data_IF_153705425867
#
_entry.id   IF_153705425867
#
_cell.length_a   1.000
_cell.length_b   1.000
_cell.length_c   1.000
_cell.angle_alpha   90.00
_cell.angle_beta   90.00
_cell.angle_gamma   90.00
#
_symmetry.space_group_name_H-M   'P 1'
#
loop_
_entity.id
_entity.type
_entity.pdbx_description
1 polymer ?
#
# COMPACT_ATOMS: atom_id res chain seq x y z
N UNK A 1 -4.73 24.81 0.56
CA UNK A 1 -4.07 24.24 2.23
C UNK A 1 -3.88 22.78 1.77
N UNK A 2 -2.69 22.93 2.15
CA UNK A 2 -2.15 21.41 1.85
C UNK A 2 -2.83 20.25 2.04
N UNK A 3 -2.94 19.55 1.62
CA UNK A 3 -3.74 17.92 1.55
C UNK A 3 -2.62 17.11 2.46
N UNK A 4 -3.32 16.15 3.47
CA UNK A 4 -2.26 15.57 4.06
C UNK A 4 -2.04 14.30 3.09
N UNK A 5 -0.63 13.81 3.90
CA UNK A 5 -0.23 12.88 3.60
C UNK A 5 -0.84 11.51 3.10
N UNK A 6 -2.21 11.31 3.61
CA UNK A 6 -2.71 10.21 3.68
C UNK A 6 -3.89 10.75 2.68
N UNK A 7 -4.52 12.00 2.40
CA UNK A 7 -5.51 12.29 1.69
C UNK A 7 -4.48 11.86 0.07
N UNK A 8 -3.51 12.33 0.04
CA UNK A 8 -2.67 12.49 -1.31
C UNK A 8 -2.36 11.26 -1.51
N UNK A 9 -2.19 10.05 -0.83
CA UNK A 9 -2.24 8.81 -1.44
C UNK A 9 -2.92 8.24 -1.95
N UNK A 10 -4.48 8.61 -1.00
CA UNK A 10 -5.66 7.74 -1.40
C UNK A 10 -6.42 8.41 -2.54
N UNK A 11 -6.04 9.84 -2.87
CA UNK A 11 -6.10 10.44 -4.42
C UNK A 11 -5.71 10.09 -5.49
N UNK A 12 -4.49 9.84 -5.31
CA UNK A 12 -3.38 9.32 -6.41
C UNK A 12 -3.50 7.94 -6.64
N UNK A 13 -4.13 7.09 -5.67
CA UNK A 13 -4.12 5.65 -6.13
C UNK A 13 -5.48 5.63 -6.70
N UNK A 14 -6.72 5.97 -5.79
CA UNK A 14 -8.27 5.60 -6.53
C UNK A 14 -8.25 6.52 -7.66
N UNK A 15 -6.99 7.16 -8.22
CA UNK A 15 -7.40 7.80 -9.89
C UNK A 15 -7.22 6.58 -10.59
N UNK A 16 -5.81 5.74 -10.46
CA UNK A 16 -6.31 4.48 -11.12
C UNK A 16 -7.42 4.40 -11.42
N UNK A 17 -7.61 3.71 -12.86
CA UNK A 17 -9.12 2.94 -13.68
C UNK A 17 -8.80 1.64 -12.54
N UNK A 18 -10.41 1.44 -11.93
CA UNK A 18 -11.28 0.22 -11.25
C UNK A 18 -10.98 0.32 -9.55
N UNK A 19 -9.80 1.49 -9.06
CA UNK A 19 -9.43 1.57 -7.97
C UNK A 19 -10.91 2.36 -7.11
N UNK A 20 -11.18 1.67 -5.88
CA UNK A 20 -11.87 2.28 -5.21
C UNK A 20 -11.52 2.37 -3.56
N UNK A 21 -11.91 3.17 -2.54
CA UNK A 21 -12.18 3.43 -1.42
C UNK A 21 -12.53 3.46 -0.09
N UNK A 22 -12.44 2.94 0.37
CA UNK A 22 -13.48 2.76 1.54
C UNK A 22 -12.93 2.42 3.13
N UNK A 23 -13.47 3.07 4.19
CA UNK A 23 -12.71 3.02 5.30
C UNK A 23 -12.24 1.34 5.57
N UNK A 24 -10.92 1.14 6.30
CA UNK A 24 -11.07 0.12 6.60
C UNK A 24 -11.10 -0.22 8.18
N UNK A 25 -11.81 -1.68 8.61
CA UNK A 25 -12.26 -2.19 9.83
C UNK A 25 -11.60 -1.50 10.70
N UNK A 26 -10.05 -1.53 10.93
CA UNK A 26 -9.29 -1.81 11.67
C UNK A 26 -8.79 -0.41 12.05
N UNK A 27 -9.54 0.77 10.98
CA UNK A 27 -8.83 2.17 10.83
C UNK A 27 -8.08 2.26 9.40
N UNK A 28 -8.22 3.96 9.12
CA UNK A 28 -7.47 3.89 7.98
C UNK A 28 -8.37 4.06 6.66
N UNK A 29 -7.80 3.60 5.51
CA UNK A 29 -8.60 3.74 4.42
C UNK A 29 -7.81 2.64 3.60
N UNK A 30 -8.66 1.77 3.02
CA UNK A 30 -8.59 0.63 2.20
C UNK A 30 -8.81 0.44 1.15
N UNK A 31 -7.63 0.34 -0.06
CA UNK A 31 -7.93 0.33 -1.51
C UNK A 31 -7.86 -0.59 -2.50
N UNK A 32 -9.09 -0.80 -3.25
CA UNK A 32 -9.38 -1.98 -3.65
C UNK A 32 -9.15 -2.18 -5.50
N UNK A 33 -8.64 -2.78 -5.83
CA UNK A 33 -9.47 -3.04 -7.20
C UNK A 33 -10.28 -4.28 -7.42
N UNK A 34 -11.12 -3.96 -7.60
CA UNK A 34 -11.99 -5.64 -8.20
C UNK A 34 -12.25 -5.90 -6.32
N UNK A 35 -12.21 -7.02 -6.05
CA UNK A 35 -12.02 -7.55 -4.77
C UNK A 35 -10.59 -7.74 -3.81
N UNK A 36 -9.63 -7.14 -4.46
CA UNK A 36 -8.56 -7.63 -4.47
C UNK A 36 -7.93 -6.04 -3.55
N UNK A 37 -7.48 -6.14 -2.33
CA UNK A 37 -6.92 -5.31 -1.59
C UNK A 37 -5.74 -4.83 -2.54
N UNK A 38 -4.88 -3.48 -2.62
CA UNK A 38 -4.10 -3.31 -2.83
C UNK A 38 -3.52 -2.64 -1.68
N UNK A 39 -4.11 -2.81 -0.85
CA UNK A 39 -3.38 -2.06 0.55
C UNK A 39 -4.27 -1.01 1.22
N UNK A 40 -3.47 -0.41 2.16
CA UNK A 40 -4.58 0.57 3.36
C UNK A 40 -3.48 1.76 3.74
N UNK A 41 -3.90 2.38 4.24
CA UNK A 41 -3.22 3.76 4.87
C UNK A 41 -3.89 4.00 6.09
N UNK A 42 -3.07 4.05 7.15
CA UNK A 42 -2.87 4.53 8.37
C UNK A 42 -2.74 5.78 8.51
N UNK A 43 -3.44 6.69 8.54
CA UNK A 43 -3.37 8.18 9.04
C UNK A 43 -1.90 8.76 8.17
N UNK A 44 -1.41 9.24 8.08
CA UNK A 44 -0.15 10.11 7.52
C UNK A 44 1.40 9.08 7.95
N UNK A 45 0.91 7.94 8.60
CA UNK A 45 2.84 7.69 9.14
C UNK A 45 2.55 5.92 8.62
N UNK A 46 1.83 5.63 8.36
CA UNK A 46 1.68 3.97 7.74
C UNK A 46 1.18 3.45 6.52
N UNK A 47 1.86 2.73 5.50
CA UNK A 47 0.76 2.36 4.64
C UNK A 47 1.23 0.69 4.74
N UNK A 48 0.22 -0.45 4.24
CA UNK A 48 0.82 -1.73 4.51
C UNK A 48 -0.21 -2.23 3.24
N UNK A 49 0.60 -3.18 2.57
CA UNK A 49 0.13 -3.72 1.44
C UNK A 49 0.74 -5.49 1.55
N UNK A 50 -0.33 -5.78 0.53
CA UNK A 50 -0.09 -7.63 0.51
C UNK A 50 0.55 -7.75 -1.06
N UNK A 51 1.24 -8.62 -0.70
CA UNK A 51 2.44 -8.90 -1.99
C UNK A 51 2.26 -10.60 -2.09
N UNK A 52 2.87 -11.01 -3.34
CA UNK A 52 3.13 -12.57 -3.20
C UNK A 52 4.72 -12.47 -1.96
N UNK A 53 4.82 -13.94 -1.60
CA UNK A 53 5.95 -14.19 -0.78
C UNK A 53 7.40 -13.59 -1.29
N UNK A 54 7.60 -14.06 -2.53
CA UNK A 54 9.03 -13.97 -3.51
C UNK A 54 8.76 -12.35 -3.23
N UNK A 55 7.89 -11.42 -3.99
CA UNK A 55 8.11 -10.30 -4.31
C UNK A 55 8.21 -9.89 -2.59
N UNK A 56 7.30 -9.44 -1.35
CA UNK A 56 7.56 -9.67 -0.16
C UNK A 56 9.36 -9.83 0.32
N UNK A 57 9.52 -11.15 0.10
CA UNK A 57 11.44 -10.79 0.50
C UNK A 57 11.72 -9.99 -0.90
N UNK A 58 11.71 -9.55 -1.97
CA UNK A 58 12.49 -8.92 -2.62
C UNK A 58 12.77 -7.22 -1.81
N UNK A 59 11.42 -7.12 -1.63
CA UNK A 59 11.49 -5.79 -1.34
C UNK A 59 12.00 -5.51 0.14
N UNK A 60 11.32 -6.45 0.75
CA UNK A 60 11.98 -6.19 2.33
C UNK A 60 14.26 -6.44 1.98
N UNK A 61 14.35 -7.40 1.50
CA UNK A 61 15.66 -7.51 1.27
C UNK A 61 16.63 -5.84 0.30
N UNK A 62 15.92 -5.27 -0.43
CA UNK A 62 16.20 -4.29 -0.97
C UNK A 62 15.78 -3.13 -0.25
N UNK A 63 15.13 -3.29 1.06
CA UNK A 63 15.31 -1.94 1.68
C UNK A 63 14.31 -1.25 1.20
N UNK A 64 12.83 -1.84 0.34
CA UNK A 64 12.07 -0.82 -0.01
C UNK A 64 10.68 -1.24 0.80
N UNK A 65 11.07 -1.89 1.22
CA UNK A 65 9.46 -2.32 2.43
C UNK A 65 10.00 -3.06 3.85
N UNK A 66 9.33 -2.79 4.58
CA UNK A 66 9.74 -3.87 6.28
C UNK A 66 8.90 -4.68 6.27
N UNK A 67 9.07 -5.59 6.87
CA UNK A 67 7.79 -7.22 7.87
C UNK A 67 6.86 -6.54 8.06
N UNK A 68 5.90 -6.69 7.90
CA UNK A 68 4.68 -6.37 9.01
C UNK A 68 4.53 -6.10 10.18
N UNK A 69 4.31 -5.04 10.63
CA UNK A 69 4.60 -4.97 12.04
C UNK A 69 3.50 -5.89 12.83
N UNK A 70 2.48 -6.72 12.72
CA UNK A 70 1.82 -7.59 13.25
C UNK A 70 2.20 -9.04 12.70
N UNK A 71 2.19 -9.10 11.54
CA UNK A 71 2.49 -10.26 10.27
C UNK A 71 3.59 -10.73 9.95
N UNK A 72 4.90 -10.43 10.63
CA UNK A 72 6.39 -10.24 9.73
C UNK A 72 6.45 -11.26 8.92
N UNK A 73 5.88 -12.13 8.75
CA UNK A 73 6.23 -13.61 8.13
C UNK A 73 5.54 -13.73 6.87
N UNK A 74 4.39 -12.85 6.99
CA UNK A 74 3.32 -13.34 5.76
C UNK A 74 3.76 -12.14 5.07
N UNK A 75 2.99 -12.40 3.30
CA UNK A 75 3.16 -11.27 2.34
C UNK A 75 2.61 -10.06 2.64
N UNK A 76 2.25 -9.67 3.61
CA UNK A 76 2.29 -7.97 3.79
C UNK A 76 3.28 -7.34 3.98
N UNK A 77 3.96 -6.09 4.03
CA UNK A 77 4.59 -5.49 4.05
C UNK A 77 3.98 -4.06 4.73
N UNK A 78 4.64 -3.05 5.37
CA UNK A 78 4.60 -2.07 5.69
C UNK A 78 6.10 -0.96 5.64
N UNK A 79 5.13 -0.03 5.07
CA UNK A 79 5.83 1.43 4.83
C UNK A 79 5.64 2.22 5.86
N UNK A 80 7.01 2.50 6.46
CA UNK A 80 6.53 4.11 7.20
C UNK A 80 6.51 5.22 6.61
N UNK A 81 5.86 6.18 6.94
CA UNK A 81 5.83 7.55 6.09
C UNK A 81 6.43 8.45 6.88
N UNK A 82 7.11 8.91 7.12
CA UNK A 82 8.24 9.57 7.62
C UNK A 82 7.92 11.51 7.33
N UNK A 83 7.41 11.46 6.10
CA UNK A 83 7.17 12.85 5.49
C UNK A 83 6.59 12.59 4.10
N UNK A 84 6.42 14.01 3.56
CA UNK A 84 6.25 14.02 2.03
C UNK A 84 7.08 12.84 0.73
N UNK A 85 8.49 12.94 1.14
CA UNK A 85 9.47 12.30 0.51
C UNK A 85 9.09 10.86 0.45
N UNK A 86 8.72 10.25 1.29
CA UNK A 86 8.20 9.04 1.28
C UNK A 86 7.18 8.80 0.29
N UNK A 87 6.27 9.78 -0.13
CA UNK A 87 4.96 9.44 -0.89
C UNK A 87 5.03 9.00 -2.06
N UNK A 88 6.15 8.97 -2.59
CA UNK A 88 6.49 8.57 -4.24
C UNK A 88 6.99 6.74 -3.80
N UNK A 89 8.16 6.67 -3.17
CA UNK A 89 8.07 5.06 -2.67
C UNK A 89 6.72 4.53 -2.30
N UNK A 90 5.65 4.77 -1.81
CA UNK A 90 4.53 4.72 -1.04
C UNK A 90 3.38 4.26 -2.46
N UNK A 91 3.20 5.52 -3.47
CA UNK A 91 2.77 5.52 -4.67
C UNK A 91 3.05 4.15 -5.44
N UNK A 92 4.42 4.12 -5.37
CA UNK A 92 5.31 2.86 -6.57
C UNK A 92 4.84 1.65 -5.59
N UNK A 93 4.75 1.55 -4.80
CA UNK A 93 4.64 -0.37 -4.53
C UNK A 93 2.71 0.03 -4.18
N UNK A 94 2.22 0.49 -4.26
CA UNK A 94 0.78 0.39 -4.43
C UNK A 94 0.45 0.12 -6.37
N UNK A 95 1.16 1.19 -6.95
CA UNK A 95 1.32 1.16 -8.74
C UNK A 95 1.61 -0.30 -8.94
N UNK A 96 3.13 -1.21 -8.49
CA UNK A 96 3.51 -2.62 -8.46
C UNK A 96 2.21 -3.42 -8.41
N UNK A 97 2.00 -3.42 -7.03
CA UNK A 97 0.23 -4.30 -6.68
C UNK A 97 -0.64 -4.23 -7.62
N UNK A 98 -1.08 -2.70 -8.10
CA UNK A 98 -2.03 -2.44 -9.05
C UNK A 98 -1.77 -3.50 -10.56
N UNK A 99 -0.70 -3.11 -10.90
CA UNK A 99 -0.16 -3.90 -12.10
C UNK A 99 0.13 -5.41 -11.96
N UNK A 100 -0.16 -6.17 -10.68
CA UNK A 100 0.66 -7.37 -10.62
C UNK A 100 -0.30 -8.39 -11.61
N UNK A 101 -0.12 -9.48 -12.44
CA UNK A 101 -1.15 -10.40 -12.72
C UNK A 101 -1.56 -10.56 -12.01
N UNK A 102 -3.55 -10.80 -12.02
CA UNK A 102 -4.53 -11.20 -11.37
C UNK A 102 -4.37 -12.61 -11.53
N UNK A 103 -3.81 -13.15 -12.07
CA UNK A 103 -3.74 -14.55 -12.81
C UNK A 103 -3.45 -15.23 -12.16
N UNK A 104 -2.57 -14.67 -11.22
CA UNK A 104 -1.82 -15.47 -10.40
C UNK A 104 -3.31 -16.60 -9.76
N UNK A 105 -3.75 -16.88 -10.82
CA UNK A 105 -4.90 -17.83 -10.23
C UNK A 105 -4.59 -19.09 -10.72
#
# INVERSE_FOLDING_TARGET
MDESIHDAIVRAVSAWQGVTAAPHRLGGTELRVGRRELGHVHGDRLADLPFPLLVRNDLVAAGRAQPHHIYPESGWVSVPIKSEIDVPRVLELFRMNYERPWAAR
#
